data_IF_316594291527
#
_entry.id   IF_316594291527
#
_cell.length_a   1.000
_cell.length_b   1.000
_cell.length_c   1.000
_cell.angle_alpha   90.00
_cell.angle_beta   90.00
_cell.angle_gamma   90.00
#
_symmetry.space_group_name_H-M   'P 1'
#
loop_
_entity.id
_entity.type
_entity.pdbx_description
1 polymer ?
#
# COMPACT_ATOMS: atom_id res chain seq x y z
N UNK A 1 -7.66 37.96 -42.91
CA UNK A 1 -7.43 36.92 -43.74
C UNK A 1 -7.50 36.08 -42.73
N UNK A 2 -8.15 35.73 -42.20
CA UNK A 2 -9.09 34.32 -42.68
C UNK A 2 -8.96 33.34 -44.12
N UNK A 3 -8.44 31.89 -43.94
CA UNK A 3 -8.90 31.33 -44.44
C UNK A 3 -8.55 30.30 -43.13
N UNK A 4 -10.34 29.46 -43.08
CA UNK A 4 -10.82 28.66 -42.48
C UNK A 4 -10.87 27.64 -43.46
N UNK A 5 -10.44 26.56 -43.30
CA UNK A 5 -10.83 25.20 -44.14
C UNK A 5 -12.10 24.07 -43.30
N UNK A 6 -12.77 24.71 -44.44
CA UNK A 6 -14.57 23.52 -44.45
C UNK A 6 -14.44 22.86 -45.04
N UNK A 7 -14.17 21.54 -44.77
CA UNK A 7 -14.45 19.77 -45.51
C UNK A 7 -16.34 19.94 -45.08
N UNK A 8 -17.02 19.47 -45.80
CA UNK A 8 -18.37 19.31 -45.82
C UNK A 8 -18.56 17.59 -46.68
N UNK A 9 -18.50 17.02 -45.94
CA UNK A 9 -19.41 15.62 -46.21
C UNK A 9 -21.01 15.59 -45.79
N UNK A 10 -21.58 15.54 -46.74
CA UNK A 10 -23.26 14.82 -46.70
C UNK A 10 -23.42 13.43 -46.44
N UNK A 11 -24.26 12.93 -45.87
CA UNK A 11 -25.36 11.90 -46.41
C UNK A 11 -24.56 10.36 -45.94
N UNK A 12 -25.44 9.21 -45.27
CA UNK A 12 -26.37 9.01 -45.16
C UNK A 12 -26.11 7.55 -44.71
N UNK A 13 -27.30 7.64 -43.54
CA UNK A 13 -27.39 6.25 -43.02
C UNK A 13 -28.56 6.07 -41.58
N UNK A 14 -29.58 5.21 -41.67
CA UNK A 14 -30.62 5.26 -41.12
C UNK A 14 -30.25 4.90 -39.40
N UNK A 15 -31.73 5.65 -38.72
CA UNK A 15 -31.61 5.57 -37.12
C UNK A 15 -31.95 3.69 -36.72
N UNK A 16 -30.85 3.22 -35.72
CA UNK A 16 -30.55 2.03 -34.72
C UNK A 16 -31.36 3.03 -33.84
N UNK A 17 -32.87 1.86 -33.38
CA UNK A 17 -33.43 2.49 -32.26
C UNK A 17 -32.98 1.19 -31.06
N UNK A 18 -32.91 2.16 -30.31
CA UNK A 18 -32.29 1.83 -28.44
C UNK A 18 -33.83 0.63 -28.18
N UNK A 19 -33.66 -0.59 -27.70
CA UNK A 19 -34.85 -1.30 -26.83
C UNK A 19 -35.09 -0.03 -25.85
N UNK A 20 -36.29 -0.59 -25.18
CA UNK A 20 -37.10 0.53 -23.75
C UNK A 20 -36.52 -0.01 -22.54
N UNK A 21 -36.24 0.43 -21.81
CA UNK A 21 -35.85 0.62 -20.21
C UNK A 21 -37.09 -0.12 -19.73
N UNK A 22 -36.77 -1.58 -19.14
CA UNK A 22 -37.94 -1.76 -18.14
C UNK A 22 -38.04 -1.63 -16.98
N UNK A 23 -38.94 -1.24 -16.33
CA UNK A 23 -39.09 -0.75 -15.08
C UNK A 23 -39.47 -1.73 -13.90
N UNK A 24 -38.28 -1.89 -12.90
CA UNK A 24 -38.14 -3.02 -11.65
C UNK A 24 -38.86 -2.47 -11.03
N UNK A 25 -39.99 -3.20 -10.04
CA UNK A 25 -40.83 -2.49 -9.04
C UNK A 25 -39.90 -2.59 -7.99
N UNK A 26 -40.21 -1.00 -7.44
CA UNK A 26 -39.80 -0.82 -5.87
C UNK A 26 -40.14 -1.82 -5.03
N UNK A 27 -38.82 -2.72 -4.88
CA UNK A 27 -39.32 -3.33 -3.37
C UNK A 27 -38.94 -2.47 -2.08
N UNK A 28 -39.40 -2.40 -0.84
CA UNK A 28 -39.56 -1.49 -0.05
C UNK A 28 -38.41 -2.85 1.15
N UNK A 29 -37.05 -1.98 1.28
CA UNK A 29 -35.90 -2.37 1.56
C UNK A 29 -35.60 -0.66 2.97
N UNK A 30 -35.29 -2.36 4.02
CA UNK A 30 -35.13 -1.43 5.07
C UNK A 30 -34.29 -0.26 5.22
N UNK A 31 -34.21 0.73 6.25
CA UNK A 31 -32.90 1.62 6.00
C UNK A 31 -32.00 0.93 6.42
N UNK A 32 -31.10 1.33 5.43
CA UNK A 32 -29.53 0.93 5.46
C UNK A 32 -29.30 2.44 6.21
N UNK A 33 -28.60 2.20 7.15
CA UNK A 33 -27.84 3.27 7.92
C UNK A 33 -26.76 3.39 7.17
N UNK A 34 -26.44 4.68 6.68
CA UNK A 34 -25.43 4.94 5.47
C UNK A 34 -23.77 4.11 5.69
N UNK A 35 -23.54 3.45 4.77
CA UNK A 35 -22.13 3.14 5.08
C UNK A 35 -21.49 4.00 4.57
N UNK A 36 -20.43 4.84 4.81
CA UNK A 36 -19.41 5.56 4.15
C UNK A 36 -18.63 4.67 3.65
N UNK A 37 -18.32 5.13 2.17
CA UNK A 37 -16.94 3.96 2.02
C UNK A 37 -15.60 4.33 2.71
N UNK A 38 -14.70 3.24 2.93
CA UNK A 38 -13.27 3.54 3.88
C UNK A 38 -12.98 4.23 3.35
N UNK A 39 -12.85 4.31 1.52
CA UNK A 39 -11.25 5.50 1.30
C UNK A 39 -12.53 6.93 0.99
N UNK A 40 -13.59 7.03 1.85
CA UNK A 40 -13.79 8.64 1.03
C UNK A 40 -13.20 9.98 1.39
N UNK A 41 -12.18 10.18 0.85
CA UNK A 41 -11.53 11.53 1.14
C UNK A 41 -12.11 12.44 1.65
N UNK A 42 -13.24 12.60 1.07
CA UNK A 42 -14.05 14.26 1.19
C UNK A 42 -14.16 14.40 3.13
N UNK A 43 -13.94 13.80 3.67
CA UNK A 43 -14.27 13.33 5.28
C UNK A 43 -13.38 12.98 6.02
N UNK A 44 -13.18 13.33 7.20
CA UNK A 44 -12.19 12.35 8.22
C UNK A 44 -12.72 11.39 8.62
N UNK A 45 -12.50 10.28 8.50
CA UNK A 45 -12.83 8.43 9.06
C UNK A 45 -12.65 8.82 10.94
N UNK A 46 -13.25 7.86 11.73
CA UNK A 46 -12.82 7.36 12.73
C UNK A 46 -12.62 5.78 12.75
N UNK A 47 -11.11 5.66 13.49
CA UNK A 47 -10.94 4.56 13.44
C UNK A 47 -10.26 4.40 15.23
N UNK A 48 -10.97 3.31 16.29
CA UNK A 48 -10.54 3.44 16.96
C UNK A 48 -10.07 2.09 17.45
N UNK A 49 -9.06 1.36 18.24
CA UNK A 49 -8.87 0.07 18.86
C UNK A 49 -8.86 0.31 20.36
N UNK A 50 -9.70 -1.28 20.74
CA UNK A 50 -9.58 -1.25 22.18
C UNK A 50 -8.80 -2.77 22.08
N UNK A 51 -7.63 -2.74 23.14
CA UNK A 51 -6.53 -3.62 23.70
C UNK A 51 -6.22 -3.91 24.78
N UNK A 52 -5.96 -5.15 25.37
CA UNK A 52 -5.54 -5.13 26.57
C UNK A 52 -4.04 -4.73 26.96
N UNK A 53 -4.37 -3.41 28.05
CA UNK A 53 -2.59 -2.57 28.51
C UNK A 53 -1.51 -3.53 28.81
N UNK A 54 -1.60 -4.89 29.51
CA UNK A 54 -0.74 -5.52 29.75
C UNK A 54 -0.14 -6.11 28.26
N UNK A 55 -0.77 -6.65 27.83
CA UNK A 55 -0.54 -7.39 26.20
C UNK A 55 0.41 -6.57 25.05
N UNK A 56 -0.34 -5.12 25.18
CA UNK A 56 0.83 -4.07 24.67
C UNK A 56 1.78 -3.87 25.16
N UNK A 57 1.87 -3.74 26.68
CA UNK A 57 2.96 -3.23 27.43
C UNK A 57 4.15 -4.25 26.83
N UNK A 58 3.81 -6.07 27.47
CA UNK A 58 4.72 -7.13 27.10
C UNK A 58 5.27 -7.09 25.43
N UNK A 59 4.49 -6.09 24.47
CA UNK A 59 4.81 -6.28 22.96
C UNK A 59 6.05 -5.23 22.64
N UNK A 60 5.57 -4.09 23.60
CA UNK A 60 6.54 -3.31 23.50
C UNK A 60 8.09 -3.38 24.01
N UNK A 61 7.90 -4.41 25.44
CA UNK A 61 8.80 -4.87 25.81
C UNK A 61 9.85 -5.77 25.02
N UNK A 62 9.04 -7.03 23.99
CA UNK A 62 9.59 -7.78 23.34
C UNK A 62 10.29 -6.70 21.82
N UNK A 63 9.66 -5.81 21.72
CA UNK A 63 10.14 -5.12 20.60
C UNK A 63 11.41 -4.48 21.05
N UNK A 64 11.48 -4.09 21.99
CA UNK A 64 12.62 -3.13 22.60
C UNK A 64 14.16 -4.35 22.71
N UNK A 65 13.95 -5.22 23.20
CA UNK A 65 14.46 -6.57 23.46
C UNK A 65 15.28 -7.47 22.32
N UNK A 66 14.35 -7.68 21.38
CA UNK A 66 14.76 -7.97 20.44
C UNK A 66 14.29 -7.59 18.72
N UNK A 67 13.61 -6.46 18.90
CA UNK A 67 12.82 -6.02 17.51
C UNK A 67 11.77 -6.80 17.10
N UNK A 68 11.13 -7.80 17.83
CA UNK A 68 10.15 -8.40 17.33
C UNK A 68 8.74 -7.84 17.68
N UNK A 69 7.71 -7.90 16.43
CA UNK A 69 6.61 -7.25 15.78
C UNK A 69 5.47 -7.75 16.36
N UNK A 70 5.37 -8.59 17.06
CA UNK A 70 4.45 -9.51 17.54
C UNK A 70 3.11 -9.01 17.52
N UNK A 71 2.06 -10.10 16.89
CA UNK A 71 0.69 -9.51 16.83
C UNK A 71 0.05 -9.68 17.93
N UNK A 72 -0.94 -8.80 18.40
CA UNK A 72 -1.95 -8.56 19.37
C UNK A 72 -3.03 -8.50 18.87
N UNK A 73 -4.10 -9.30 19.68
CA UNK A 73 -5.95 -9.47 19.46
C UNK A 73 -6.56 -8.34 20.05
N UNK A 74 -7.19 -7.46 19.13
CA UNK A 74 -7.58 -6.19 19.44
C UNK A 74 -9.27 -6.13 19.14
N UNK A 75 -10.21 -5.06 19.31
CA UNK A 75 -11.04 -4.56 18.98
C UNK A 75 -10.98 -3.72 18.07
N UNK A 76 -11.42 -3.64 16.90
CA UNK A 76 -11.34 -2.27 16.36
C UNK A 76 -12.75 -1.63 15.27
N UNK A 77 -13.19 -0.68 15.76
CA UNK A 77 -14.74 0.13 14.93
C UNK A 77 -13.87 0.54 13.98
N UNK A 78 -14.61 1.17 12.73
CA UNK A 78 -13.73 1.88 11.94
C UNK A 78 -15.46 2.53 11.90
N UNK A 79 -15.76 3.86 11.63
CA UNK A 79 -16.67 4.14 11.40
C UNK A 79 -18.05 4.09 12.02
N UNK A 80 -18.38 3.48 13.38
CA UNK A 80 -19.03 2.51 14.35
C UNK A 80 -19.39 1.43 14.05
N UNK A 81 -18.52 0.61 12.48
CA UNK A 81 -18.77 -0.63 12.30
C UNK A 81 -17.53 -1.77 13.38
N UNK A 82 -17.83 -2.02 14.58
CA UNK A 82 -17.20 -2.87 15.31
C UNK A 82 -16.40 -4.09 14.84
N UNK A 83 -15.52 -4.85 14.78
CA UNK A 83 -14.70 -5.90 14.44
C UNK A 83 -14.09 -6.26 15.66
N UNK A 84 -14.59 -7.54 16.17
CA UNK A 84 -13.95 -8.22 17.26
C UNK A 84 -12.74 -9.28 17.20
N UNK A 85 -11.67 -9.40 17.52
CA UNK A 85 -10.91 -10.35 17.43
C UNK A 85 -9.86 -9.90 16.06
N UNK A 86 -9.38 -8.64 16.03
CA UNK A 86 -8.52 -8.70 14.58
C UNK A 86 -7.19 -8.51 15.07
N UNK A 87 -6.50 -8.62 14.42
CA UNK A 87 -5.01 -8.62 14.67
C UNK A 87 -4.49 -7.18 14.36
N UNK A 88 -3.75 -6.86 15.37
CA UNK A 88 -2.41 -5.21 15.25
C UNK A 88 -1.27 -5.86 15.89
N UNK A 89 -0.32 -5.18 14.79
CA UNK A 89 1.05 -5.10 15.37
C UNK A 89 1.80 -3.93 15.37
N UNK A 90 2.98 -3.42 15.09
CA UNK A 90 3.86 -2.61 15.14
C UNK A 90 4.44 -2.79 13.66
N UNK A 91 3.83 -1.57 12.55
CA UNK A 91 4.45 -1.41 11.36
C UNK A 91 6.00 -0.54 11.27
N UNK A 92 6.80 -0.85 10.08
CA UNK A 92 7.63 -0.18 9.66
C UNK A 92 9.36 -0.47 10.37
N UNK A 93 10.12 0.25 9.73
CA UNK A 93 11.73 0.27 10.85
C UNK A 93 12.09 1.79 11.50
N UNK A 94 12.22 2.69 10.39
CA UNK A 94 12.77 3.94 10.65
C UNK A 94 11.52 5.04 11.70
N UNK A 95 10.18 4.72 11.63
CA UNK A 95 9.26 5.27 12.35
C UNK A 95 9.04 4.70 13.41
N UNK A 96 9.97 2.80 13.87
CA UNK A 96 9.88 2.44 15.40
C UNK A 96 11.49 3.08 15.65
N UNK A 97 12.37 3.84 15.17
CA UNK A 97 13.65 4.34 15.69
C UNK A 97 13.09 5.27 17.04
N UNK A 98 13.19 5.02 18.71
CA UNK A 98 12.86 5.98 19.69
C UNK A 98 11.38 5.56 19.97
N UNK A 99 11.05 4.97 19.78
CA UNK A 99 9.93 4.13 20.48
C UNK A 99 10.93 3.65 21.72
N UNK A 100 10.32 4.10 23.30
CA UNK A 100 10.48 3.50 24.70
C UNK A 100 9.18 2.88 25.56
N UNK A 101 9.69 2.31 26.43
CA UNK A 101 9.06 1.91 27.11
C UNK A 101 7.35 2.62 27.92
N UNK A 102 7.37 3.97 28.00
CA UNK A 102 6.54 5.05 27.61
C UNK A 102 5.90 5.75 26.47
N UNK A 103 5.64 4.95 25.53
CA UNK A 103 5.08 4.92 24.09
C UNK A 103 3.53 4.41 24.37
N UNK A 104 3.30 5.57 23.80
CA UNK A 104 1.88 5.75 23.87
C UNK A 104 0.78 5.03 22.83
N UNK A 105 0.50 4.34 22.61
CA UNK A 105 -0.32 3.19 21.52
C UNK A 105 -0.64 3.87 20.20
N UNK A 106 -1.65 5.21 20.54
CA UNK A 106 -2.36 6.12 19.32
C UNK A 106 -1.30 6.85 18.91
N UNK A 107 0.42 7.35 19.53
CA UNK A 107 0.91 7.62 18.53
C UNK A 107 2.04 6.85 17.52
N UNK A 108 1.92 5.56 18.01
CA UNK A 108 2.47 3.98 17.14
C UNK A 108 2.42 4.00 15.83
N UNK A 109 2.98 3.60 14.67
CA UNK A 109 2.58 2.81 13.77
C UNK A 109 2.12 1.49 13.50
N UNK A 110 1.37 1.47 13.11
CA UNK A 110 0.26 0.10 12.84
C UNK A 110 -0.07 -0.95 11.78
N UNK A 111 0.28 -1.89 11.44
CA UNK A 111 -0.86 -2.70 10.57
C UNK A 111 -2.15 -3.20 11.60
N UNK A 112 -3.27 -3.02 10.98
CA UNK A 112 -4.31 -3.76 11.64
C UNK A 112 -4.96 -4.68 10.11
N UNK A 113 -4.99 -5.78 10.79
CA UNK A 113 -5.59 -7.15 9.99
C UNK A 113 -6.66 -7.57 10.61
N UNK A 114 -7.92 -7.12 10.05
CA UNK A 114 -9.05 -7.38 10.13
C UNK A 114 -9.90 -9.38 10.43
N UNK A 115 -8.83 -9.83 9.24
CA UNK A 115 -9.09 -11.38 9.07
C UNK A 115 -8.44 -12.23 9.91
N UNK A 116 -7.28 -11.43 10.62
CA UNK A 116 -6.26 -12.28 11.11
C UNK A 116 -6.81 -13.40 12.14
N UNK A 117 -7.71 -13.31 13.03
CA UNK A 117 -8.45 -14.50 13.78
C UNK A 117 -9.43 -14.60 13.79
N UNK A 118 -9.99 -14.08 12.56
CA UNK A 118 -11.39 -14.35 12.21
C UNK A 118 -11.37 -14.45 10.41
N UNK A 119 -11.55 -15.58 9.89
CA UNK A 119 -11.14 -15.96 8.39
C UNK A 119 -12.34 -14.86 7.50
N UNK A 120 -12.08 -14.12 6.57
CA UNK A 120 -13.02 -13.28 5.73
C UNK A 120 -13.52 -12.32 6.14
N UNK A 121 -13.06 -11.74 7.37
CA UNK A 121 -12.92 -10.10 7.91
C UNK A 121 -12.67 -9.27 7.17
N UNK A 122 -14.23 -8.61 6.65
CA UNK A 122 -12.86 -7.37 6.39
C UNK A 122 -14.02 -5.94 6.51
N UNK A 123 -13.51 -4.51 5.60
CA UNK A 123 -14.37 -3.73 5.72
C UNK A 123 -14.55 -3.53 4.27
N UNK A 124 -15.66 -3.00 3.47
CA UNK A 124 -15.59 -2.67 2.42
C UNK A 124 -14.72 -3.49 1.29
N UNK A 125 -14.16 -5.05 1.53
CA UNK A 125 -13.33 -5.72 0.43
C UNK A 125 -12.03 -5.31 1.34
N UNK A 126 -11.65 -4.45 2.22
CA UNK A 126 -10.32 -4.18 2.59
C UNK A 126 -10.23 -4.90 3.57
N UNK A 127 -9.27 -5.89 3.75
CA UNK A 127 -8.64 -7.03 4.82
C UNK A 127 -7.43 -5.94 5.83
N UNK A 128 -6.64 -5.71 5.33
CA UNK A 128 -5.35 -4.44 5.73
C UNK A 128 -5.39 -3.26 5.51
N UNK A 129 -5.02 -2.48 6.76
CA UNK A 129 -4.79 -1.38 6.81
C UNK A 129 -3.12 -0.90 7.55
N UNK A 130 -2.76 -0.03 6.85
CA UNK A 130 -1.51 0.29 7.54
C UNK A 130 -1.91 1.91 8.25
N UNK A 131 -1.77 2.24 9.43
CA UNK A 131 -1.53 3.57 10.40
C UNK A 131 -0.38 4.30 10.65
N UNK A 132 -0.11 5.29 9.55
CA UNK A 132 1.08 5.80 9.60
C UNK A 132 1.33 6.80 10.62
N UNK A 133 2.94 6.40 10.84
CA UNK A 133 3.34 7.53 12.15
C UNK A 133 3.16 9.05 11.18
N UNK A 134 2.66 10.03 11.97
CA UNK A 134 3.04 11.31 11.60
C UNK A 134 4.43 12.14 11.60
N UNK A 135 5.23 11.98 10.27
CA UNK A 135 6.21 12.11 10.33
C UNK A 135 6.57 13.59 9.45
N UNK A 136 5.49 14.17 9.08
CA UNK A 136 5.84 15.64 8.57
C UNK A 136 4.57 16.54 9.49
N UNK A 137 4.40 18.10 9.56
CA UNK A 137 3.26 19.00 9.81
C UNK A 137 2.02 18.29 9.02
N UNK A 138 1.84 18.03 7.96
CA UNK A 138 0.66 18.20 7.10
C UNK A 138 -0.14 16.40 7.01
N UNK A 139 0.99 15.66 7.76
CA UNK A 139 0.94 14.23 7.58
C UNK A 139 0.30 13.56 5.42
N UNK A 140 0.71 14.90 5.03
CA UNK A 140 0.01 14.34 3.85
C UNK A 140 0.92 14.19 2.57
N UNK A 141 2.30 13.91 2.52
CA UNK A 141 3.25 13.64 1.92
C UNK A 141 3.00 12.66 1.04
N UNK A 142 2.51 11.34 1.90
CA UNK A 142 2.65 9.75 1.22
C UNK A 142 0.90 9.76 0.09
N UNK A 143 -0.24 10.69 0.79
CA UNK A 143 -1.05 10.82 0.60
C UNK A 143 -1.26 11.48 -1.28
N UNK A 144 -0.62 12.35 -0.95
CA UNK A 144 -0.64 12.91 -2.15
C UNK A 144 0.06 12.50 -3.21
N UNK A 145 1.17 11.62 -3.28
CA UNK A 145 2.52 10.99 -3.94
C UNK A 145 1.53 9.46 -4.42
N UNK A 146 1.05 9.25 -3.58
CA UNK A 146 0.33 8.19 -3.91
C UNK A 146 -1.04 8.37 -5.11
N UNK A 147 -1.75 9.35 -4.81
CA UNK A 147 -2.77 9.59 -5.53
C UNK A 147 -1.70 10.37 -7.19
N UNK A 148 -0.74 11.26 -7.21
CA UNK A 148 -0.10 11.65 -8.74
C UNK A 148 0.75 10.32 -8.82
N UNK A 149 0.90 8.80 -8.08
CA UNK A 149 1.48 7.50 -8.80
C UNK A 149 0.01 7.14 -9.67
N UNK A 150 -0.96 7.23 -9.20
CA UNK A 150 -2.19 6.73 -9.63
C UNK A 150 -2.68 7.85 -11.07
N UNK A 151 -2.55 9.13 -10.71
CA UNK A 151 -2.78 9.48 -12.16
C UNK A 151 -1.49 9.55 -12.86
N UNK A 152 -0.72 9.52 -13.16
CA UNK A 152 0.92 8.87 -13.58
C UNK A 152 0.28 7.31 -14.24
N UNK A 153 -0.54 6.70 -13.82
CA UNK A 153 -0.90 5.50 -14.02
C UNK A 153 -0.79 4.35 -13.99
N UNK A 154 -0.18 4.10 -12.78
CA UNK A 154 0.80 3.26 -12.03
C UNK A 154 -0.03 2.73 -10.79
N UNK A 155 -0.36 1.86 -10.48
CA UNK A 155 -1.02 0.95 -9.36
C UNK A 155 -0.66 1.54 -8.23
N UNK A 156 -1.47 2.05 -7.20
CA UNK A 156 -1.34 3.00 -5.75
C UNK A 156 -1.91 2.15 -5.29
N UNK A 157 -2.28 2.53 -3.47
CA UNK A 157 -3.00 2.56 -2.51
C UNK A 157 -3.75 4.06 -2.34
N UNK A 158 -5.08 3.49 -1.94
CA UNK A 158 -6.01 4.27 -1.03
C UNK A 158 -5.05 5.14 0.22
N UNK A 159 -5.89 6.21 0.34
CA UNK A 159 -5.43 7.08 1.56
C UNK A 159 -6.48 8.00 2.23
N UNK A 160 -6.30 7.78 3.32
CA UNK A 160 -7.43 8.61 4.13
C UNK A 160 -7.08 9.22 5.65
N UNK A 161 -7.47 10.44 5.98
CA UNK A 161 -7.01 10.78 7.03
C UNK A 161 -8.07 10.40 8.05
N UNK A 162 -7.78 10.13 9.60
CA UNK A 162 -8.48 9.32 10.52
C UNK A 162 -8.32 10.22 12.14
N UNK A 163 -9.54 10.25 12.87
CA UNK A 163 -9.69 10.12 14.15
C UNK A 163 -8.93 9.15 14.70
N UNK A 164 -7.61 8.64 14.89
CA UNK A 164 -7.00 7.58 15.87
C UNK A 164 -7.08 7.40 17.09
N UNK A 165 -7.88 6.87 17.79
CA UNK A 165 -7.56 6.76 19.02
C UNK A 165 -7.18 5.31 20.04
N UNK A 166 -6.72 4.87 20.82
CA UNK A 166 -6.72 4.01 21.45
C UNK A 166 -7.15 3.80 23.71
N UNK A 167 -7.89 2.83 23.34
CA UNK A 167 -8.71 2.56 24.69
C UNK A 167 -9.35 3.74 25.14
N UNK A 168 -9.98 4.85 23.89
CA UNK A 168 -11.29 5.91 24.36
C UNK A 168 -9.79 6.67 24.83
N UNK A 169 -8.32 6.74 24.63
CA UNK A 169 -7.93 7.96 24.97
C UNK A 169 -7.63 8.82 24.22
N UNK A 170 -6.98 10.10 24.11
CA UNK A 170 -7.13 11.34 23.13
C UNK A 170 -7.08 11.09 21.79
N UNK A 171 -8.12 11.76 20.86
CA UNK A 171 -8.25 11.22 19.20
C UNK A 171 -7.09 11.72 19.07
N UNK A 172 -6.06 10.85 17.98
CA UNK A 172 -5.07 12.02 16.77
C UNK A 172 -5.71 12.06 15.93
N UNK A 173 -4.79 12.92 14.70
CA UNK A 173 -5.18 12.99 13.35
C UNK A 173 -4.08 12.14 13.01
N UNK A 174 -4.47 10.81 12.07
CA UNK A 174 -3.21 9.98 11.64
C UNK A 174 -4.06 10.01 10.00
N UNK A 175 -3.08 9.44 9.23
CA UNK A 175 -2.61 8.88 8.23
C UNK A 175 -3.12 7.55 8.09
N UNK A 176 -4.02 6.80 7.11
CA UNK A 176 -4.39 5.23 7.56
C UNK A 176 -4.31 5.01 5.70
N UNK A 177 -3.71 3.84 5.42
CA UNK A 177 -3.22 3.93 3.69
C UNK A 177 -3.94 2.19 3.73
N UNK A 178 -4.07 1.76 2.55
CA UNK A 178 -4.74 0.77 2.26
C UNK A 178 -3.53 -0.45 1.92
N UNK A 179 -2.98 -1.67 2.99
CA UNK A 179 -1.67 -2.45 2.73
C UNK A 179 -2.09 -3.04 1.59
N UNK A 180 -1.06 -3.52 0.71
CA UNK A 180 -0.77 -4.49 -0.42
C UNK A 180 -0.68 -5.66 -0.04
N UNK A 181 -1.90 -6.25 0.63
CA UNK A 181 -2.52 -7.60 0.61
C UNK A 181 -3.15 -8.40 -0.39
N UNK A 182 -3.36 -9.85 -0.35
CA UNK A 182 -3.96 -10.34 -1.35
C UNK A 182 -5.62 -10.00 -1.76
N UNK A 183 -5.82 -9.22 -0.81
CA UNK A 183 -7.52 -8.63 -1.10
C UNK A 183 -7.07 -7.27 -2.05
N UNK A 184 -6.45 -6.44 -1.63
CA UNK A 184 -5.69 -5.12 -2.42
C UNK A 184 -5.24 -5.73 -3.92
N UNK A 185 -4.15 -6.34 -4.17
CA UNK A 185 -3.87 -7.30 -5.31
C UNK A 185 -4.92 -7.96 -5.92
N UNK A 186 -5.99 -8.16 -5.41
CA UNK A 186 -6.88 -9.02 -6.05
C UNK A 186 -7.34 -7.79 -6.89
N UNK A 187 -7.84 -6.96 -6.26
CA UNK A 187 -8.76 -5.89 -6.92
C UNK A 187 -8.00 -5.02 -7.54
N UNK A 188 -6.66 -4.42 -7.44
CA UNK A 188 -6.12 -3.66 -8.40
C UNK A 188 -5.02 -4.09 -9.95
N UNK A 189 -4.43 -5.34 -8.94
CA UNK A 189 -3.79 -5.92 -10.19
C UNK A 189 -4.32 -7.05 -10.66
N UNK A 190 -5.31 -8.01 -10.24
CA UNK A 190 -6.04 -9.05 -10.70
C UNK A 190 -5.67 -10.09 -9.77
N UNK A 191 -6.18 -11.22 -9.44
CA UNK A 191 -6.05 -12.20 -8.51
C UNK A 191 -5.34 -13.46 -8.82
N UNK A 192 -4.03 -13.24 -9.86
CA UNK A 192 -3.76 -14.25 -10.67
C UNK A 192 -1.74 -14.54 -10.25
N UNK A 193 -1.46 -13.49 -9.35
CA UNK A 193 -0.20 -13.00 -9.09
C UNK A 193 0.69 -13.20 -7.76
N UNK A 194 1.94 -12.54 -7.47
CA UNK A 194 2.18 -12.86 -6.36
C UNK A 194 3.09 -11.36 -6.11
N UNK A 195 2.92 -11.11 -4.87
CA UNK A 195 3.39 -9.52 -5.02
C UNK A 195 5.18 -9.63 -3.75
N UNK A 196 5.98 -9.30 -4.05
CA UNK A 196 7.30 -9.38 -3.53
C UNK A 196 8.14 -8.11 -3.00
N UNK A 197 8.03 -8.12 -1.89
CA UNK A 197 8.83 -6.91 -1.32
C UNK A 197 10.26 -7.06 -0.79
N UNK A 198 11.03 -5.97 -1.42
CA UNK A 198 12.32 -6.13 -0.67
C UNK A 198 12.12 -5.24 0.59
N UNK A 199 13.08 -6.15 1.13
CA UNK A 199 13.16 -5.88 2.72
C UNK A 199 14.70 -5.05 2.81
N UNK A 200 14.52 -3.70 4.02
CA UNK A 200 14.86 -2.52 3.83
C UNK A 200 16.75 -3.12 3.75
N UNK A 201 17.29 -4.13 4.15
CA UNK A 201 18.37 -4.57 4.30
C UNK A 201 18.52 -5.52 2.65
N UNK A 202 17.51 -5.64 1.96
CA UNK A 202 17.89 -6.57 1.05
C UNK A 202 18.35 -5.47 -0.23
N UNK A 203 18.49 -6.11 -1.67
CA UNK A 203 18.88 -5.62 -2.54
C UNK A 203 18.56 -6.44 -3.66
N UNK A 204 18.82 -5.68 -4.99
CA UNK A 204 18.26 -6.88 -6.44
C UNK A 204 19.11 -7.86 -6.78
N UNK A 205 20.23 -8.54 -5.70
CA UNK A 205 21.16 -9.28 -6.26
C UNK A 205 20.95 -10.66 -6.54
N UNK A 206 20.98 -11.35 -7.29
CA UNK A 206 20.99 -12.68 -7.36
C UNK A 206 22.15 -13.76 -6.15
N UNK A 207 21.17 -14.79 -5.52
CA UNK A 207 21.54 -15.24 -4.51
C UNK A 207 21.97 -16.94 -4.60
N UNK A 208 21.77 -17.40 -5.82
CA UNK A 208 21.63 -18.99 -6.26
C UNK A 208 19.91 -19.22 -6.28
N UNK A 209 19.73 -20.63 -6.58
CA UNK A 209 18.15 -21.24 -7.05
C UNK A 209 17.70 -20.92 -5.47
N UNK A 210 18.56 -21.51 -4.37
CA UNK A 210 17.90 -21.39 -2.96
C UNK A 210 17.20 -20.91 -2.56
N UNK A 211 15.97 -21.06 -2.20
CA UNK A 211 14.39 -20.09 -1.76
C UNK A 211 15.08 -19.01 -0.69
N UNK A 212 15.34 -20.41 0.33
CA UNK A 212 15.73 -19.80 1.49
C UNK A 212 16.74 -18.92 2.11
N UNK A 213 17.90 -18.24 0.67
CA UNK A 213 18.69 -17.40 0.71
C UNK A 213 18.28 -16.12 0.35
N UNK A 214 17.11 -15.99 0.30
CA UNK A 214 16.03 -14.98 -0.34
C UNK A 214 15.23 -14.31 1.64
N UNK A 215 14.72 -15.44 2.26
CA UNK A 215 14.14 -15.00 3.86
C UNK A 215 14.49 -13.20 4.42
N UNK A 216 15.31 -13.22 4.29
CA UNK A 216 16.01 -11.96 4.52
C UNK A 216 16.07 -10.96 4.23
N UNK A 217 15.33 -11.01 2.83
CA UNK A 217 16.13 -9.95 1.46
C UNK A 217 14.60 -9.66 1.15
N UNK A 218 13.95 -10.45 0.99
CA UNK A 218 12.28 -10.42 0.66
C UNK A 218 11.87 -11.18 1.18
N UNK A 219 10.35 -10.28 1.22
CA UNK A 219 8.98 -10.93 1.81
C UNK A 219 8.22 -11.41 0.78
N UNK A 220 7.44 -12.13 0.67
CA UNK A 220 6.39 -12.16 0.06
C UNK A 220 4.75 -12.42 0.65
N UNK A 221 4.32 -10.98 0.29
CA UNK A 221 3.77 -10.56 0.87
C UNK A 221 1.98 -10.76 0.66
N UNK A 222 1.89 -11.12 -0.59
CA UNK A 222 0.58 -11.51 -1.39
C UNK A 222 1.07 -12.62 -2.43
N UNK A 223 0.16 -13.71 -2.89
CA UNK A 223 -0.21 -14.63 -3.52
C UNK A 223 0.55 -15.36 -3.67
N UNK A 224 0.85 -16.04 -2.24
CA UNK A 224 1.79 -17.54 -2.30
C UNK A 224 0.84 -18.75 -2.33
N UNK A 225 -0.35 -18.48 -2.37
CA UNK A 225 -1.57 -19.48 -3.85
C UNK A 225 -0.98 -19.83 -4.98
N UNK A 226 -0.46 -18.49 -5.48
CA UNK A 226 -0.50 -17.95 -6.80
C UNK A 226 1.10 -18.67 -7.65
N UNK A 227 2.01 -18.31 -7.12
CA UNK A 227 3.05 -18.07 -7.07
C UNK A 227 4.47 -18.42 -6.16
N UNK A 228 5.53 -19.51 -6.19
CA UNK A 228 6.58 -19.40 -4.85
C UNK A 228 7.34 -18.29 -5.49
N UNK A 229 8.71 -18.66 -4.49
CA UNK A 229 9.94 -17.29 -4.90
C UNK A 229 10.01 -17.50 -6.37
N UNK A 230 10.05 -19.10 -6.88
CA UNK A 230 10.85 -19.00 -8.08
C UNK A 230 11.18 -17.78 -9.17
N UNK A 231 9.65 -17.52 -9.39
CA UNK A 231 9.48 -16.20 -10.90
C UNK A 231 10.68 -14.78 -10.12
N UNK A 232 10.41 -14.73 -9.01
CA UNK A 232 11.61 -13.37 -8.40
C UNK A 232 12.71 -14.43 -8.65
N UNK A 233 13.21 -15.38 -8.07
CA UNK A 233 15.06 -15.99 -8.56
C UNK A 233 15.48 -15.60 -9.95
N UNK A 234 14.25 -16.38 -11.09
CA UNK A 234 14.52 -16.37 -11.82
C UNK A 234 15.10 -14.32 -12.58
N UNK A 235 14.38 -13.62 -12.64
CA UNK A 235 14.45 -12.34 -12.71
C UNK A 235 15.23 -11.61 -12.51
N UNK A 236 16.14 -12.07 -10.40
CA UNK A 236 17.21 -11.40 -10.47
C UNK A 236 18.10 -12.25 -10.69
N UNK A 237 18.25 -13.83 -11.36
CA UNK A 237 19.29 -14.14 -12.19
C UNK A 237 19.38 -13.38 -13.83
N UNK A 238 18.62 -13.35 -14.04
CA UNK A 238 18.38 -12.77 -15.44
C UNK A 238 18.79 -10.90 -15.26
N UNK A 239 18.94 -10.28 -14.32
CA UNK A 239 18.83 -8.91 -14.11
C UNK A 239 20.39 -8.89 -13.65
N UNK A 240 20.92 -10.09 -13.14
CA UNK A 240 22.52 -9.96 -12.68
C UNK A 240 23.46 -10.97 -13.78
N UNK A 241 23.11 -11.82 -14.25
CA UNK A 241 23.60 -12.66 -15.28
C UNK A 241 23.94 -12.35 -16.61
N UNK A 242 22.40 -12.09 -17.32
CA UNK A 242 22.71 -12.07 -18.59
C UNK A 242 23.69 -10.97 -19.41
N UNK A 243 24.16 -11.38 -20.52
CA UNK A 243 24.81 -10.19 -21.23
C UNK A 243 23.87 -9.22 -21.79
N UNK A 244 24.89 -7.68 -21.73
CA UNK A 244 23.89 -6.90 -22.17
C UNK A 244 22.90 -7.03 -23.60
N UNK A 245 23.39 -7.71 -24.70
CA UNK A 245 22.56 -8.21 -25.93
C UNK A 245 21.27 -8.89 -25.14
N UNK A 246 21.66 -9.94 -24.79
CA UNK A 246 20.67 -10.68 -24.06
C UNK A 246 19.53 -9.95 -23.34
N UNK A 247 19.99 -9.15 -22.29
CA UNK A 247 19.60 -8.20 -21.56
C UNK A 247 18.24 -7.47 -22.46
N UNK A 248 19.33 -6.12 -23.15
CA UNK A 248 18.04 -5.76 -24.04
C UNK A 248 17.21 -6.41 -24.84
N UNK A 249 17.22 -7.84 -25.44
CA UNK A 249 16.54 -8.09 -26.44
C UNK A 249 15.13 -8.85 -25.54
N UNK A 250 15.38 -8.95 -23.91
CA UNK A 250 13.97 -10.00 -23.03
C UNK A 250 13.91 -9.19 -21.95
N UNK A 251 14.07 -7.83 -21.74
CA UNK A 251 13.87 -7.42 -20.45
C UNK A 251 12.22 -6.98 -20.15
N UNK A 252 11.77 -6.35 -21.87
CA UNK A 252 10.44 -6.37 -21.91
C UNK A 252 9.70 -7.20 -22.47
N UNK A 253 10.25 -9.15 -22.09
CA UNK A 253 8.85 -9.97 -21.94
C UNK A 253 9.11 -10.50 -20.42
N UNK A 254 10.00 -9.85 -19.89
CA UNK A 254 9.95 -9.91 -18.18
C UNK A 254 9.39 -8.73 -17.14
N UNK A 255 9.80 -7.81 -17.27
CA UNK A 255 9.03 -6.26 -16.62
C UNK A 255 8.36 -5.58 -17.51
N UNK A 256 7.65 -5.43 -17.08
CA UNK A 256 7.00 -3.74 -17.56
C UNK A 256 7.80 -2.84 -17.66
N UNK A 257 8.53 -2.63 -18.73
CA UNK A 257 9.38 -1.50 -18.95
C UNK A 257 8.26 -0.10 -18.81
N UNK A 258 7.56 0.01 -19.74
CA UNK A 258 6.81 1.53 -19.62
C UNK A 258 5.99 1.80 -18.56
N UNK A 259 6.04 0.70 -17.53
CA UNK A 259 5.13 1.34 -15.83
C UNK A 259 6.67 1.44 -15.40
N UNK A 260 7.24 1.00 -15.73
CA UNK A 260 8.87 0.92 -14.33
C UNK A 260 9.54 2.40 -14.62
N UNK A 261 9.72 2.82 -16.32
CA UNK A 261 10.14 3.97 -16.50
C UNK A 261 9.47 5.26 -16.15
N UNK A 262 7.88 5.41 -15.67
CA UNK A 262 6.74 5.82 -15.73
C UNK A 262 7.56 6.44 -13.96
N UNK A 263 7.02 4.83 -13.21
CA UNK A 263 7.87 4.59 -12.11
C UNK A 263 9.13 5.72 -11.83
N UNK A 264 10.44 5.15 -12.40
CA UNK A 264 11.36 6.01 -12.13
C UNK A 264 11.39 7.57 -12.29
N UNK A 265 10.25 8.13 -13.88
CA UNK A 265 9.99 9.16 -13.64
C UNK A 265 9.68 10.01 -12.47
N UNK A 266 8.69 9.45 -11.81
CA UNK A 266 7.58 9.93 -10.77
C UNK A 266 8.52 9.87 -9.23
N UNK A 267 9.85 8.94 -9.28
CA UNK A 267 10.77 9.31 -8.06
C UNK A 267 11.42 10.08 -7.85
N UNK A 268 11.83 11.01 -9.36
CA UNK A 268 12.19 11.96 -9.39
C UNK A 268 11.86 13.41 -9.30
N UNK A 269 10.50 12.75 -9.63
CA UNK A 269 9.82 14.28 -10.07
C UNK A 269 9.10 14.74 -8.60
N UNK A 270 8.43 13.80 -7.74
CA UNK A 270 8.48 13.59 -6.29
C UNK A 270 9.67 13.49 -5.53
N UNK A 271 11.00 13.75 -5.62
CA UNK A 271 11.95 13.77 -5.06
C UNK A 271 11.86 12.44 -3.54
N UNK A 272 11.91 11.19 -4.06
CA UNK A 272 11.38 10.67 -3.12
C UNK A 272 12.94 9.82 -2.90
N UNK A 273 13.24 9.71 -1.67
CA UNK A 273 14.66 9.59 -1.39
C UNK A 273 14.81 7.69 -0.99
N UNK A 274 13.62 7.45 -0.76
CA UNK A 274 13.62 6.03 -0.19
C UNK A 274 13.15 4.81 -1.18
N UNK A 275 12.91 5.15 -2.28
CA UNK A 275 12.33 4.15 -3.47
C UNK A 275 13.00 2.95 -3.58
N UNK A 276 12.94 2.61 -4.68
CA UNK A 276 13.22 1.14 -5.08
C UNK A 276 14.77 0.86 -4.94
N UNK A 277 15.86 2.15 -5.00
CA UNK A 277 17.03 2.13 -5.13
C UNK A 277 17.40 2.44 -4.08
N UNK A 278 16.78 3.68 -2.91
CA UNK A 278 16.68 4.36 -1.97
C UNK A 278 16.64 3.34 -0.91
N UNK A 279 17.75 3.77 0.64
CA UNK A 279 17.77 3.00 1.76
C UNK A 279 16.59 2.34 2.46
N UNK A 280 15.60 2.07 1.93
CA UNK A 280 14.27 1.74 3.00
C UNK A 280 13.70 0.45 1.39
N UNK A 281 14.41 0.38 0.15
CA UNK A 281 13.59 -0.50 -0.92
C UNK A 281 12.53 -0.49 -0.94
N UNK A 282 11.68 1.02 -0.96
CA UNK A 282 9.59 1.00 -0.76
C UNK A 282 9.39 1.10 -1.92
N UNK A 283 9.44 -0.76 -2.85
CA UNK A 283 8.84 -1.02 -3.54
C UNK A 283 8.49 -2.40 -3.84
N UNK A 284 7.02 -2.80 -4.16
CA UNK A 284 7.35 -3.92 -4.51
C UNK A 284 7.01 -4.64 -5.97
N UNK A 285 7.44 -5.70 -6.19
CA UNK A 285 7.68 -6.58 -7.41
C UNK A 285 6.33 -7.18 -7.09
N UNK A 286 5.16 -7.07 -8.83
CA UNK A 286 4.19 -7.51 -8.98
C UNK A 286 4.70 -8.71 -9.79
N UNK A 287 4.31 -10.22 -9.88
CA UNK A 287 4.61 -10.92 -10.95
C UNK A 287 3.32 -11.41 -11.02
N UNK A 288 3.11 -10.83 -12.53
CA UNK A 288 1.59 -11.81 -12.87
C UNK A 288 2.05 -13.17 -13.76
N UNK A 289 1.09 -14.67 -13.22
CA UNK A 289 1.36 -15.58 -13.99
C UNK A 289 0.70 -15.37 -15.34
N UNK A 290 0.04 -14.78 -15.37
CA UNK A 290 -1.01 -15.34 -16.87
C UNK A 290 -0.20 -14.35 -17.97
N UNK A 291 0.75 -13.44 -18.03
CA UNK A 291 1.70 -12.85 -18.89
C UNK A 291 2.82 -13.35 -18.47
N UNK A 292 3.57 -14.14 -17.80
CA UNK A 292 4.96 -14.00 -17.28
C UNK A 292 5.57 -12.88 -16.80
N UNK A 293 5.10 -11.79 -16.62
CA UNK A 293 5.90 -10.05 -16.61
C UNK A 293 5.59 -9.96 -15.32
N UNK A 294 6.76 -8.87 -14.15
CA UNK A 294 6.67 -8.45 -13.60
C UNK A 294 6.50 -7.25 -13.72
N UNK A 295 5.98 -6.08 -12.87
CA UNK A 295 5.04 -4.59 -12.77
C UNK A 295 5.55 -4.24 -11.26
N UNK A 296 6.25 -2.84 -11.35
CA UNK A 296 6.13 -2.54 -10.14
C UNK A 296 5.89 -2.00 -9.46
N UNK A 297 5.19 -2.12 -7.96
CA UNK A 297 3.97 -1.52 -7.54
C UNK A 297 5.09 -0.81 -6.23
N UNK A 298 4.25 0.55 -6.50
CA UNK A 298 4.61 2.08 -5.60
C UNK A 298 4.37 1.48 -4.38
N UNK A 299 5.15 1.64 -2.92
CA UNK A 299 5.43 1.95 -1.30
C UNK A 299 5.88 2.59 -0.81
N UNK A 300 5.43 3.55 0.63
CA UNK A 300 5.48 3.69 1.26
C UNK A 300 6.40 5.49 1.24
N UNK A 301 5.48 6.30 0.47
CA UNK A 301 5.96 7.82 -0.31
C UNK A 301 6.01 8.51 1.37
N UNK A 302 6.22 7.94 2.68
CA UNK A 302 5.91 9.17 3.34
C UNK A 302 7.07 10.24 3.68
N UNK A 303 8.25 10.05 2.78
CA UNK A 303 9.74 11.02 2.40
C UNK A 303 9.52 11.57 1.04
N UNK A 304 8.56 11.50 -0.03
CA UNK A 304 8.42 12.52 -0.73
C UNK A 304 7.68 13.49 -0.65
N UNK A 305 8.50 14.60 -1.33
CA UNK A 305 8.71 15.71 -1.62
C UNK A 305 10.38 16.22 -1.09
N UNK A 306 10.93 15.98 -1.48
CA UNK A 306 12.63 15.74 -1.02
C UNK A 306 12.34 16.10 0.78
N UNK A 307 11.26 15.08 1.26
CA UNK A 307 11.81 14.47 2.62
C UNK A 307 13.00 13.92 3.10
N UNK A 308 13.78 13.44 4.57
CA UNK A 308 14.58 12.98 4.43
C UNK A 308 14.30 12.07 5.93
N UNK A 309 14.79 10.67 6.14
CA UNK A 309 14.67 10.89 7.95
C UNK A 309 15.66 11.55 8.56
N UNK A 310 14.88 12.32 9.40
CA UNK A 310 16.19 13.15 10.33
C UNK A 310 16.74 12.18 11.41
N UNK A 311 18.12 12.24 11.05
CA UNK A 311 18.80 11.58 12.17
C UNK A 311 18.51 11.66 13.27
N UNK A 312 18.59 10.68 14.41
CA UNK A 312 18.14 11.07 15.40
C UNK A 312 18.77 11.89 16.49
N UNK A 313 18.34 12.77 16.21
CA UNK A 313 19.30 14.62 17.26
C UNK A 313 17.49 15.36 17.60
N UNK A 314 17.92 15.50 18.72
CA UNK A 314 16.46 16.40 19.38
C UNK A 314 16.93 17.34 19.00
N UNK A 315 15.75 18.26 18.16
CA UNK A 315 15.78 19.75 18.07
C UNK A 315 14.47 20.01 17.50
N UNK A 316 13.73 20.65 17.91
CA UNK A 316 12.76 21.44 17.94
C UNK A 316 11.65 21.25 17.20
N UNK A 317 10.38 20.52 17.49
CA UNK A 317 8.92 21.37 16.54
C UNK A 317 8.86 22.67 16.69
N UNK A 318 9.24 23.41 15.54
CA UNK A 318 9.34 25.35 15.72
C UNK A 318 8.83 25.37 14.48
N UNK A 319 7.45 25.83 14.31
CA UNK A 319 6.75 26.17 13.56
C UNK A 319 7.12 27.20 12.30
N UNK A 320 6.55 27.56 11.52
CA UNK A 320 5.35 28.00 10.56
C UNK A 320 4.24 27.30 10.06
#
# INVERSE_FOLDING_TARGET
MTACLVATACSSGAPVSAPAQAASTAGTGSATTGSTALFDVSMVHDISIELAREDFDAMIEAYLASGDKAWLEATVTIDGVVYERVGIRLKGNSSLRGVAESAEPEALPWLIRLDKFVDGQDHDGVTELAVRSNSSATALNEAVALELLELAGLSSQDAIAVRFSVNGDTEVLRLVIEHPDDSWMADELGATGALYKAESTGDYSYRGDDPAAYDEVFDQEAGEDNADLTPLIEFLDFINNADDATFAAEIADRLDTDAFATYLAMQELLDNFDDIDGPGNNSYLYYDTASGQFTVVPWDYNLAFGARPTGGGGGDAGGA
#
